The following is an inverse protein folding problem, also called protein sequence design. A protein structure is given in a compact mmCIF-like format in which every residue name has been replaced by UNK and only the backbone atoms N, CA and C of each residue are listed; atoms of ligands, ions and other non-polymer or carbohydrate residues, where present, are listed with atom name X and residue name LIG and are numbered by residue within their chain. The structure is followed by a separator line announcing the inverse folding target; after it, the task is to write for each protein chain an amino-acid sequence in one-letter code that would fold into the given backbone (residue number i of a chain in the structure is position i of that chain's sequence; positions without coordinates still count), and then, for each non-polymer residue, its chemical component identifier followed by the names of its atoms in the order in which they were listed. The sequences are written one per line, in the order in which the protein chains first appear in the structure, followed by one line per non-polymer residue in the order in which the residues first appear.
data_IF_797639037460
#
_entry.id   IF_797639037460
#
_cell.length_a   1.000
_cell.length_b   1.000
_cell.length_c   1.000
_cell.angle_alpha   90.00
_cell.angle_beta   90.00
_cell.angle_gamma   90.00
#
_symmetry.space_group_name_H-M   'P 1'
#
loop_
_entity.id
_entity.type
_entity.pdbx_description
1 polymer ?
#
# COMPACT_ATOMS: atom_id res chain seq x y z
N UNK A 1 1.80 -25.47 10.68
CA UNK A 1 1.77 -24.75 9.56
C UNK A 1 0.18 -24.46 9.16
N UNK A 2 -0.54 -25.79 8.67
CA UNK A 2 -1.52 -26.01 8.29
C UNK A 2 -2.53 -25.38 8.87
N UNK A 3 -2.54 -26.35 10.19
CA UNK A 3 -3.45 -25.53 11.24
C UNK A 3 -3.61 -24.13 11.58
N UNK A 4 -2.62 -23.40 11.28
CA UNK A 4 -1.99 -22.03 11.77
C UNK A 4 -2.68 -20.92 10.73
N UNK A 5 -2.78 -21.71 9.55
CA UNK A 5 -3.47 -20.86 8.30
C UNK A 5 -4.77 -21.42 8.29
N UNK A 6 -5.43 -22.08 8.67
CA UNK A 6 -6.76 -22.36 8.87
C UNK A 6 -6.71 -21.20 10.30
N UNK A 7 -6.66 -21.44 11.03
CA UNK A 7 -6.73 -20.58 12.27
C UNK A 7 -6.94 -18.69 11.98
N UNK A 8 -5.89 -18.29 10.82
CA UNK A 8 -5.96 -17.46 10.71
C UNK A 8 -6.76 -16.69 9.75
N UNK A 9 -7.18 -17.70 8.56
CA UNK A 9 -8.70 -17.94 7.85
C UNK A 9 -9.92 -17.59 8.69
N UNK A 10 -9.86 -18.27 9.42
CA UNK A 10 -11.10 -18.56 10.48
C UNK A 10 -11.67 -17.03 11.33
N UNK A 11 -10.43 -16.77 12.24
CA UNK A 11 -10.26 -15.44 12.69
C UNK A 11 -10.15 -13.94 11.58
N UNK A 12 -10.11 -13.80 10.58
CA UNK A 12 -10.11 -12.73 9.08
C UNK A 12 -11.31 -13.07 8.80
N UNK A 13 -12.35 -14.02 8.73
CA UNK A 13 -14.00 -14.55 8.41
C UNK A 13 -14.59 -13.64 9.51
N UNK A 14 -14.09 -13.71 10.80
CA UNK A 14 -14.84 -13.93 11.76
C UNK A 14 -14.60 -12.10 12.50
N UNK A 15 -13.84 -11.26 12.03
CA UNK A 15 -13.44 -9.96 12.41
C UNK A 15 -14.77 -9.16 11.63
N UNK A 16 -15.27 -9.27 10.26
CA UNK A 16 -16.23 -8.34 10.11
C UNK A 16 -17.74 -9.10 9.71
N UNK A 17 -18.22 -8.57 9.63
CA UNK A 17 -20.03 -9.52 9.35
C UNK A 17 -20.32 -10.13 7.89
N UNK A 18 -19.08 -9.35 7.42
CA UNK A 18 -19.71 -9.63 5.61
C UNK A 18 -18.28 -10.07 4.97
N UNK A 19 -17.34 -10.60 5.58
CA UNK A 19 -16.56 -11.21 5.20
C UNK A 19 -16.63 -12.76 4.51
N UNK A 20 -16.24 -12.63 3.48
CA UNK A 20 -15.81 -14.39 2.58
C UNK A 20 -15.10 -14.88 2.09
N UNK A 21 -14.88 -16.46 1.95
CA UNK A 21 -13.43 -16.75 1.29
C UNK A 21 -13.78 -16.39 -0.21
N UNK A 22 -14.53 -15.97 -0.83
CA UNK A 22 -14.72 -15.45 -2.14
C UNK A 22 -13.80 -13.97 -1.98
N UNK A 23 -14.29 -13.10 -0.53
CA UNK A 23 -13.94 -11.73 -0.65
C UNK A 23 -11.96 -11.96 -0.48
N UNK A 24 -11.95 -12.84 0.24
CA UNK A 24 -10.37 -13.41 0.75
C UNK A 24 -9.41 -13.24 -0.34
N UNK A 25 -10.28 -14.46 -1.51
CA UNK A 25 -9.75 -15.05 -2.48
C UNK A 25 -9.45 -13.20 -3.45
N UNK A 26 -10.68 -12.83 -3.97
CA UNK A 26 -10.37 -11.49 -4.43
C UNK A 26 -9.35 -10.44 -4.24
N UNK A 27 -9.05 -10.50 -3.07
CA UNK A 27 -8.62 -9.03 -1.82
C UNK A 27 -6.62 -9.72 -1.99
N UNK A 28 -6.51 -11.32 -1.91
CA UNK A 28 -6.00 -11.49 -1.86
C UNK A 28 -4.71 -12.01 -3.30
N UNK A 29 -5.61 -12.14 -4.34
CA UNK A 29 -5.43 -12.47 -6.38
C UNK A 29 -5.28 -14.25 -5.98
N UNK A 30 -5.42 -14.68 -4.59
CA UNK A 30 -5.79 -16.13 -4.99
C UNK A 30 -7.22 -16.97 -5.39
N UNK A 31 -6.88 -17.64 -6.15
CA UNK A 31 -7.95 -18.80 -6.95
C UNK A 31 -8.80 -19.32 -5.69
N UNK A 32 -10.45 -18.83 -5.51
CA UNK A 32 -11.35 -19.18 -4.84
C UNK A 32 -11.05 -21.01 -4.26
N UNK A 33 -10.79 -21.75 -5.36
CA UNK A 33 -10.11 -22.87 -4.61
C UNK A 33 -8.94 -23.33 -4.05
N UNK A 34 -8.05 -22.93 -4.26
CA UNK A 34 -6.50 -22.47 -3.16
C UNK A 34 -7.06 -21.85 -2.21
N UNK A 35 -7.73 -20.56 -1.90
CA UNK A 35 -8.64 -20.18 -0.49
C UNK A 35 -9.21 -21.48 0.41
N UNK A 36 -10.11 -22.03 -0.76
CA UNK A 36 -11.13 -23.09 0.20
C UNK A 36 -10.29 -24.63 0.96
N UNK A 37 -9.06 -24.53 -0.28
CA UNK A 37 -8.12 -25.78 -0.13
C UNK A 37 -7.18 -25.75 1.47
N UNK A 38 -7.30 -24.15 1.61
CA UNK A 38 -6.34 -24.05 2.42
C UNK A 38 -7.14 -23.69 3.62
N UNK A 39 -8.39 -23.53 3.75
CA UNK A 39 -9.11 -23.41 5.30
C UNK A 39 -9.57 -24.33 5.30
N UNK A 40 -9.74 -25.17 4.32
CA UNK A 40 -10.09 -27.08 5.03
C UNK A 40 -9.12 -27.87 5.30
N UNK A 41 -8.12 -27.06 4.79
CA UNK A 41 -6.34 -27.80 5.65
C UNK A 41 -6.34 -28.89 4.29
N UNK A 42 -6.81 -29.40 3.17
CA UNK A 42 -6.30 -30.01 2.23
C UNK A 42 -4.91 -29.72 1.32
N UNK A 43 -4.57 -28.96 1.55
CA UNK A 43 -3.27 -28.11 0.88
C UNK A 43 -2.28 -27.99 1.12
N UNK A 44 -0.98 -27.93 1.16
CA UNK A 44 0.26 -27.08 1.98
C UNK A 44 0.47 -26.04 0.80
N UNK A 45 -0.04 -25.09 1.06
CA UNK A 45 0.30 -23.89 0.20
C UNK A 45 1.67 -23.77 -0.16
N UNK A 46 2.24 -23.00 -1.15
CA UNK A 46 4.16 -22.78 -1.48
C UNK A 46 4.47 -21.48 -0.45
N UNK A 47 5.27 -20.84 -0.50
CA UNK A 47 6.02 -19.65 0.51
C UNK A 47 4.80 -18.52 0.12
N UNK A 48 4.98 -18.14 -1.18
CA UNK A 48 4.29 -17.51 -1.97
C UNK A 48 2.65 -16.93 -2.26
N UNK A 49 1.96 -18.38 -2.00
CA UNK A 49 0.49 -18.17 -1.71
C UNK A 49 0.35 -18.16 -0.17
N UNK A 50 1.40 -18.52 0.82
CA UNK A 50 1.33 -17.95 1.86
C UNK A 50 1.46 -16.83 2.38
N UNK A 51 2.33 -15.95 1.81
CA UNK A 51 2.32 -14.54 1.73
C UNK A 51 1.61 -13.85 1.60
N UNK A 52 0.65 -13.92 0.16
CA UNK A 52 -0.22 -13.09 -0.64
C UNK A 52 -1.66 -13.42 0.69
N UNK A 53 -1.63 -14.63 1.21
CA UNK A 53 -2.91 -15.01 1.92
C UNK A 53 -2.56 -13.88 3.02
N UNK A 54 -1.13 -14.17 4.09
CA UNK A 54 -0.89 -13.25 5.77
C UNK A 54 -1.02 -11.85 5.09
N UNK A 55 -0.77 -11.00 4.14
CA UNK A 55 -0.73 -10.14 3.77
C UNK A 55 -2.00 -9.83 4.07
N UNK A 56 -2.84 -9.83 3.65
CA UNK A 56 -4.48 -9.41 3.93
C UNK A 56 -4.97 -9.44 4.78
N UNK A 57 -4.52 -10.70 5.55
CA UNK A 57 -4.41 -11.73 6.98
C UNK A 57 -4.44 -10.69 8.21
N UNK A 58 -3.69 -10.50 8.46
CA UNK A 58 -2.64 -10.14 9.40
C UNK A 58 -1.84 -9.19 9.35
N UNK A 59 -1.69 -8.05 10.98
CA UNK A 59 -1.00 -7.28 10.59
C UNK A 59 0.36 -7.48 10.70
N UNK A 60 1.28 -6.51 10.06
CA UNK A 60 2.42 -6.88 9.02
C UNK A 60 3.47 -7.48 10.29
N UNK A 61 3.63 -7.20 12.05
CA UNK A 61 4.05 -7.62 12.62
C UNK A 61 3.63 -9.21 13.24
N UNK A 62 2.24 -9.25 13.03
CA UNK A 62 1.89 -10.75 13.15
C UNK A 62 2.56 -12.13 11.78
N UNK A 63 2.17 -10.75 10.82
CA UNK A 63 2.92 -11.44 9.39
C UNK A 63 4.39 -12.08 9.78
N UNK A 64 5.12 -11.43 9.64
CA UNK A 64 6.63 -11.47 10.38
C UNK A 64 6.94 -12.34 11.37
N UNK A 65 6.37 -12.67 12.46
CA UNK A 65 6.48 -13.37 13.49
C UNK A 65 5.90 -14.70 12.78
N UNK A 66 4.84 -14.86 11.81
CA UNK A 66 4.63 -16.35 11.35
C UNK A 66 5.50 -16.71 10.15
N UNK A 67 5.94 -15.73 9.39
CA UNK A 67 7.23 -16.22 7.95
C UNK A 67 8.61 -16.71 8.97
N UNK A 68 8.91 -15.93 10.33
CA UNK A 68 10.28 -16.01 10.62
C UNK A 68 10.08 -17.71 11.53
N UNK A 69 9.06 -17.88 12.22
CA UNK A 69 8.42 -19.31 12.48
C UNK A 69 8.53 -20.55 11.41
N UNK A 70 7.75 -20.01 10.38
CA UNK A 70 6.99 -21.46 9.49
C UNK A 70 7.54 -21.03 8.11
N UNK A 71 8.04 -20.40 7.79
CA UNK A 71 8.86 -19.88 6.25
C UNK A 71 10.41 -18.99 6.76
N UNK A 72 11.24 -19.31 7.48
CA UNK A 72 12.47 -18.51 7.93
C UNK A 72 13.27 -18.09 7.27
N UNK A 73 13.57 -18.55 5.36
CA UNK A 73 14.33 -17.90 4.41
C UNK A 73 13.30 -17.06 4.08
N UNK A 74 11.76 -16.62 4.07
CA UNK A 74 11.52 -15.55 3.72
C UNK A 74 11.43 -14.45 4.66
N UNK A 75 12.39 -14.79 6.08
CA UNK A 75 12.08 -13.47 6.72
C UNK A 75 12.51 -12.19 6.77
N UNK A 76 13.61 -12.14 5.87
CA UNK A 76 14.33 -10.92 5.34
C UNK A 76 13.78 -10.08 4.79
N UNK A 77 12.65 -10.42 3.88
CA UNK A 77 12.00 -9.70 3.06
C UNK A 77 10.46 -9.20 3.78
N UNK A 78 10.39 -9.87 4.80
CA UNK A 78 8.78 -9.38 5.62
C UNK A 78 9.68 -8.30 6.41
N UNK A 79 11.15 -8.31 7.12
CA UNK A 79 11.62 -7.66 8.23
C UNK A 79 11.75 -6.54 7.05
N UNK A 80 12.18 -6.50 5.95
CA UNK A 80 12.06 -5.28 4.89
C UNK A 80 11.07 -4.36 5.20
N UNK A 81 9.79 -5.24 5.05
CA UNK A 81 8.38 -4.53 5.18
C UNK A 81 7.98 -3.79 6.59
N UNK A 82 8.74 -4.89 7.45
CA UNK A 82 8.01 -4.66 8.87
C UNK A 82 9.19 -3.57 9.03
N UNK A 83 10.34 -3.60 8.84
CA UNK A 83 11.05 -1.67 9.34
C UNK A 83 10.72 -0.50 8.40
N UNK A 84 10.07 -0.47 7.66
CA UNK A 84 9.78 0.08 6.94
C UNK A 84 8.31 0.74 7.61
N UNK A 85 7.44 0.16 8.56
CA UNK A 85 6.47 0.93 9.53
C UNK A 85 5.09 0.60 8.48
N UNK A 86 5.12 -0.01 7.48
CA UNK A 86 4.11 0.04 6.49
C UNK A 86 2.56 0.22 6.90
N UNK A 87 1.44 0.39 7.10
CA UNK A 87 0.31 -0.02 6.81
C UNK A 87 -0.23 -0.48 5.76
N UNK A 88 -0.76 -1.40 5.84
CA UNK A 88 -0.99 -2.09 4.71
C UNK A 88 -2.45 -2.08 4.27
N UNK A 89 -3.04 -1.54 3.65
CA UNK A 89 -4.78 -1.04 3.50
C UNK A 89 -5.34 -2.01 2.63
N UNK A 90 -6.35 -3.05 2.95
CA UNK A 90 -6.28 -4.00 2.36
C UNK A 90 -7.93 -3.81 1.61
N UNK A 91 -8.87 -3.20 2.07
CA UNK A 91 -10.30 -3.07 2.48
C UNK A 91 -11.23 -2.77 1.23
N UNK A 92 -11.13 -2.18 0.35
CA UNK A 92 -12.03 -1.30 -0.74
C UNK A 92 -11.27 -1.04 -2.30
N UNK A 93 -12.24 -0.79 -2.85
CA UNK A 93 -11.67 -0.47 -4.51
C UNK A 93 -11.36 1.23 -4.42
N UNK A 94 -10.21 1.45 -3.89
CA UNK A 94 -9.59 2.45 -4.40
C UNK A 94 -9.78 3.07 -5.78
N UNK A 95 -10.02 4.27 -6.17
CA UNK A 95 -10.88 5.04 -7.02
C UNK A 95 -9.60 6.16 -7.44
N UNK A 96 -9.82 6.79 -8.70
CA UNK A 96 -9.02 8.28 -8.89
C UNK A 96 -9.23 9.30 -8.02
N UNK A 97 -10.89 9.14 -7.53
CA UNK A 97 -10.56 10.20 -6.44
C UNK A 97 -10.49 10.06 -5.26
N UNK A 98 -10.38 8.69 -4.81
CA UNK A 98 -9.58 8.00 -3.62
C UNK A 98 -8.08 8.47 -3.29
N UNK A 99 -7.45 8.44 -5.09
CA UNK A 99 -6.29 8.90 -4.86
C UNK A 99 -5.80 10.30 -5.01
N UNK A 100 -6.93 11.16 -5.26
CA UNK A 100 -6.47 12.78 -5.62
C UNK A 100 -7.16 13.41 -4.02
N UNK A 101 -7.75 12.60 -3.24
CA UNK A 101 -7.98 12.84 -1.84
C UNK A 101 -6.70 12.81 -1.16
N UNK A 102 -6.16 11.67 -1.10
CA UNK A 102 -4.57 11.24 -0.65
C UNK A 102 -3.93 12.20 -0.77
N UNK A 103 -3.47 12.06 -1.90
CA UNK A 103 -3.14 13.14 -2.52
C UNK A 103 -2.76 14.93 -1.69
N UNK A 104 -4.44 15.34 -2.24
CA UNK A 104 -4.49 16.71 -1.71
C UNK A 104 -3.72 16.57 -0.18
N UNK A 105 -4.67 15.72 0.70
CA UNK A 105 -4.35 15.51 1.99
C UNK A 105 -3.15 15.36 2.33
N UNK A 106 -1.87 14.79 1.58
CA UNK A 106 -0.57 15.16 1.78
C UNK A 106 -0.09 16.35 0.94
N UNK A 107 -0.30 17.10 0.37
CA UNK A 107 0.09 18.59 0.30
C UNK A 107 0.38 19.46 1.48
N UNK A 108 -1.17 19.34 2.71
CA UNK A 108 -1.82 20.16 3.33
C UNK A 108 -2.52 19.56 4.32
N UNK A 109 -2.31 19.96 5.23
CA UNK A 109 -3.76 19.93 6.40
C UNK A 109 -4.92 20.24 5.68
N UNK A 110 -5.79 19.57 5.63
CA UNK A 110 -6.77 20.07 4.59
C UNK A 110 -8.20 19.64 5.75
N UNK A 111 -9.40 20.53 5.52
CA UNK A 111 -10.40 20.23 6.12
C UNK A 111 -11.80 19.73 5.31
N UNK A 112 -12.77 18.78 6.24
CA UNK A 112 -13.63 18.52 5.54
C UNK A 112 -14.68 19.08 4.16
N UNK A 113 -14.39 20.51 4.36
CA UNK A 113 -15.00 21.44 4.02
C UNK A 113 -14.48 21.81 2.87
N UNK A 114 -12.77 21.78 2.71
CA UNK A 114 -12.38 22.02 1.80
C UNK A 114 -12.10 21.20 0.61
N UNK A 115 -11.85 19.48 0.95
CA UNK A 115 -12.30 18.37 0.18
C UNK A 115 -13.74 18.64 -0.36
N UNK A 116 -14.67 18.69 0.30
CA UNK A 116 -15.96 18.52 -0.56
C UNK A 116 -16.22 19.57 -1.15
N UNK A 117 -15.43 20.88 -1.40
CA UNK A 117 -15.48 22.59 -2.09
C UNK A 117 -14.70 21.56 -3.56
N UNK A 118 -13.65 20.94 -3.42
CA UNK A 118 -12.81 20.88 -4.11
C UNK A 118 -13.15 20.13 -5.30
N UNK A 119 -13.54 18.44 -4.19
CA UNK A 119 -13.96 17.50 -4.87
C UNK A 119 -16.05 16.82 -5.37
N UNK A 120 -16.21 17.72 -4.83
CA UNK A 120 -18.08 17.39 -4.59
C UNK A 120 -18.60 17.49 -3.26
N UNK A 121 -19.97 16.79 -3.47
CA UNK A 121 -20.61 16.14 -2.33
C UNK A 121 -20.32 14.73 -2.33
N UNK A 122 -20.20 14.07 -3.47
CA UNK A 122 -19.54 12.56 -3.17
C UNK A 122 -18.35 12.10 -2.45
N UNK A 123 -17.72 13.00 -1.81
CA UNK A 123 -16.15 12.72 -1.38
C UNK A 123 -16.75 12.41 0.13
N UNK A 124 -17.88 12.81 0.67
CA UNK A 124 -17.97 12.44 1.73
C UNK A 124 -17.68 10.86 2.20
N UNK A 125 -18.61 9.69 1.47
CA UNK A 125 -18.28 8.55 1.03
C UNK A 125 -16.77 7.88 0.95
N UNK A 126 -15.99 8.96 -0.14
CA UNK A 126 -14.73 8.45 0.13
C UNK A 126 -13.65 8.76 0.97
N UNK A 127 -14.14 9.93 1.72
CA UNK A 127 -13.44 9.72 3.27
C UNK A 127 -14.27 8.60 4.28
N UNK A 128 -15.45 8.56 4.26
CA UNK A 128 -15.69 7.64 5.25
C UNK A 128 -15.02 6.09 4.69
N UNK A 129 -14.54 5.92 3.57
CA UNK A 129 -14.04 4.65 2.96
C UNK A 129 -12.19 4.64 3.70
N UNK A 130 -11.71 5.77 3.26
CA UNK A 130 -10.39 6.40 3.63
C UNK A 130 -9.96 6.07 5.18
N UNK A 131 -10.97 6.58 5.99
CA UNK A 131 -10.71 6.44 7.44
C UNK A 131 -10.96 5.28 8.31
N UNK A 132 -11.95 4.15 7.63
CA UNK A 132 -12.54 3.44 7.62
C UNK A 132 -11.11 2.02 7.76
N UNK A 133 -10.14 2.65 6.75
CA UNK A 133 -8.92 1.70 5.94
C UNK A 133 -7.54 2.38 7.27
N UNK A 134 -8.34 3.44 7.64
CA UNK A 134 -6.60 4.35 8.01
C UNK A 134 -5.79 4.44 7.50
N UNK A 135 -6.26 4.65 5.59
CA UNK A 135 -5.41 5.49 5.11
C UNK A 135 -4.99 7.08 5.35
N UNK A 136 -6.43 7.46 5.75
CA UNK A 136 -6.38 8.95 6.42
C UNK A 136 -6.71 8.95 8.23
N UNK A 137 -6.36 9.89 8.38
CA UNK A 137 -6.98 10.31 10.02
C UNK A 137 -7.27 11.65 10.19
N UNK A 138 -8.30 11.59 10.82
CA UNK A 138 -8.84 12.76 11.56
C UNK A 138 -8.74 13.39 12.72
N UNK A 139 -7.58 14.61 12.71
CA UNK A 139 -7.30 15.62 13.59
C UNK A 139 -7.46 16.70 13.89
N UNK A 140 -8.01 17.41 15.00
CA UNK A 140 -8.52 18.71 15.36
C UNK A 140 -9.12 18.97 14.17
N UNK A 141 -10.19 18.59 13.60
CA UNK A 141 -11.19 18.57 12.37
C UNK A 141 -10.39 19.18 11.16
N UNK A 142 -8.58 18.35 11.20
CA UNK A 142 -8.32 18.63 9.89
C UNK A 142 -7.78 16.65 9.48
N UNK A 143 -8.00 16.52 8.02
CA UNK A 143 -7.56 15.08 7.73
C UNK A 143 -5.89 15.38 7.60
N UNK A 144 -4.90 14.05 7.42
CA UNK A 144 -4.03 13.87 7.52
C UNK A 144 -3.43 12.67 7.17
N UNK A 145 -2.38 12.30 6.58
CA UNK A 145 -1.83 11.05 6.34
C UNK A 145 -1.48 10.39 8.06
N UNK A 146 -1.25 9.05 7.74
CA UNK A 146 -0.36 8.52 8.65
C UNK A 146 1.08 9.14 8.62
N UNK A 147 1.80 9.20 9.82
CA UNK A 147 3.10 9.11 9.93
C UNK A 147 3.90 7.87 9.57
N UNK A 148 3.57 6.80 9.50
CA UNK A 148 4.19 5.63 8.94
C UNK A 148 3.97 5.74 7.33
N UNK A 149 4.34 4.83 6.94
CA UNK A 149 4.51 4.87 5.05
C UNK A 149 2.89 4.23 4.75
N UNK A 150 2.25 4.48 3.76
CA UNK A 150 1.12 4.10 3.39
C UNK A 150 1.24 3.12 2.44
N UNK A 151 1.32 1.48 2.56
CA UNK A 151 1.43 0.52 1.65
C UNK A 151 -0.29 0.36 1.01
N UNK A 152 -0.08 0.92 -0.75
CA UNK A 152 -1.71 -0.16 -0.76
C UNK A 152 -1.31 -1.22 -2.44
N UNK A 153 -1.33 -2.31 -1.75
CA UNK A 153 -0.61 -3.01 -2.87
C UNK A 153 -1.69 -3.48 -3.81
N UNK A 154 -2.20 -2.27 -4.36
CA UNK A 154 -3.17 -2.89 -5.32
C UNK A 154 -2.84 -1.79 -6.66
N UNK A 155 -3.15 -2.74 -7.52
CA UNK A 155 -2.59 -2.60 -9.16
C UNK A 155 -3.26 -0.82 -9.69
N UNK A 156 -4.77 -0.85 -8.73
CA UNK A 156 -5.21 0.52 -9.30
C UNK A 156 -5.07 1.81 -8.36
N UNK A 157 -4.41 1.68 -7.49
CA UNK A 157 -4.08 2.71 -6.66
C UNK A 157 -2.47 3.08 -7.02
N UNK A 158 -1.37 2.12 -7.73
CA UNK A 158 -0.24 2.29 -8.03
C UNK A 158 -0.67 3.30 -9.60
N UNK A 159 -1.37 2.61 -10.28
CA UNK A 159 -1.98 3.38 -11.63
C UNK A 159 -2.41 4.31 -11.71
N UNK A 160 -3.84 4.45 -10.50
CA UNK A 160 -4.09 6.03 -10.57
C UNK A 160 -3.44 7.10 -10.03
N UNK A 161 -2.41 6.58 -8.91
CA UNK A 161 -1.70 7.64 -8.21
C UNK A 161 -0.62 8.17 -9.06
N UNK A 162 0.04 7.26 -10.17
CA UNK A 162 1.04 7.73 -10.85
C UNK A 162 0.19 8.11 -12.32
N UNK A 163 -0.96 8.21 -12.39
CA UNK A 163 -1.66 9.20 -13.60
C UNK A 163 -2.12 10.19 -13.00
N UNK A 164 -2.44 10.07 -11.87
CA UNK A 164 -2.84 11.88 -11.20
C UNK A 164 -1.32 12.51 -10.86
N UNK A 165 0.13 12.34 -10.94
CA UNK A 165 0.85 12.78 -10.73
C UNK A 165 1.19 13.64 -12.48
N UNK A 166 1.19 12.49 -13.39
CA UNK A 166 1.73 12.70 -14.52
C UNK A 166 0.16 13.67 -15.32
N UNK A 167 -0.69 13.66 -15.26
CA UNK A 167 -1.76 14.21 -15.78
C UNK A 167 -1.81 15.75 -14.95
N UNK A 168 -0.60 16.18 -13.62
CA UNK A 168 -0.44 17.71 -13.53
C UNK A 168 1.48 17.89 -13.41
N UNK A 169 1.46 17.24 -14.29
CA UNK A 169 2.84 17.68 -15.61
C UNK A 169 2.88 18.47 -16.02
N UNK A 170 3.57 19.48 -15.69
CA UNK A 170 3.41 20.90 -16.64
C UNK A 170 5.31 20.73 -17.27
N UNK A 171 5.38 20.29 -18.47
CA UNK A 171 7.17 20.54 -19.22
C UNK A 171 7.48 21.61 -19.66
N UNK A 172 6.84 22.61 -19.42
CA UNK A 172 7.44 24.03 -19.64
C UNK A 172 8.29 24.57 -17.98
N UNK A 173 7.71 23.72 -16.41
CA UNK A 173 8.88 23.86 -15.45
C UNK A 173 10.13 22.48 -15.64
N UNK A 174 10.66 23.81 -15.91
CA UNK A 174 12.27 23.45 -15.18
C UNK A 174 12.72 22.29 -14.31
N UNK A 175 11.93 22.06 -13.34
CA UNK A 175 11.42 21.48 -12.24
C UNK A 175 10.88 19.60 -12.14
N UNK A 176 10.35 19.85 -13.74
CA UNK A 176 9.67 18.38 -13.72
C UNK A 176 10.72 17.13 -14.66
N UNK A 177 10.98 16.29 -14.32
CA UNK A 177 12.11 15.09 -14.92
C UNK A 177 11.20 14.09 -14.67
N UNK A 178 10.90 13.77 -15.82
CA UNK A 178 10.65 12.12 -15.86
C UNK A 178 12.06 11.36 -16.99
N UNK A 179 12.53 10.30 -16.55
CA UNK A 179 13.51 8.92 -16.35
C UNK A 179 12.80 8.05 -16.51
N UNK A 180 12.54 7.52 -17.85
CA UNK A 180 12.30 5.95 -18.40
C UNK A 180 13.60 5.41 -19.22
N UNK A 181 13.51 4.29 -18.64
CA UNK A 181 14.68 3.58 -19.30
C UNK A 181 14.37 1.60 -18.59
N UNK A 182 14.57 0.71 -19.80
CA UNK A 182 14.69 -0.58 -20.12
C UNK A 182 15.97 -1.29 -20.13
N UNK A 183 16.03 -2.16 -19.69
CA UNK A 183 17.43 -3.07 -19.94
C UNK A 183 16.68 -4.32 -19.40
N UNK A 184 17.57 -5.47 -20.17
CA UNK A 184 17.52 -7.12 -19.11
C UNK A 184 18.97 -7.21 -18.13
N UNK A 185 18.19 -7.03 -17.18
CA UNK A 185 19.04 -7.41 -16.00
C UNK A 185 19.49 -8.60 -15.29
N UNK A 186 20.73 -9.15 -14.91
CA UNK A 186 20.71 -10.32 -13.81
C UNK A 186 19.63 -9.88 -12.68
N UNK A 187 19.31 -11.03 -12.03
CA UNK A 187 18.81 -10.79 -10.86
C UNK A 187 20.05 -10.38 -9.56
N UNK A 188 20.90 -10.68 -9.71
CA UNK A 188 21.99 -9.38 -9.17
C UNK A 188 22.06 -8.23 -9.41
N UNK A 189 21.92 -7.89 -10.36
CA UNK A 189 21.83 -6.55 -10.78
C UNK A 189 20.60 -5.80 -10.62
N UNK A 190 19.45 -6.34 -10.38
CA UNK A 190 17.95 -6.06 -10.43
C UNK A 190 17.79 -6.12 -8.69
N UNK A 191 18.92 -6.60 -8.20
CA UNK A 191 18.77 -6.12 -6.87
C UNK A 191 19.51 -5.59 -6.31
N UNK A 192 20.48 -4.94 -6.90
CA UNK A 192 21.25 -3.56 -6.40
C UNK A 192 20.93 -2.58 -7.11
N UNK A 193 19.96 -2.41 -8.18
CA UNK A 193 19.13 -1.56 -8.43
C UNK A 193 18.14 -0.91 -7.61
N UNK A 194 17.32 -2.03 -7.09
CA UNK A 194 16.38 -2.26 -5.59
C UNK A 194 16.52 -1.30 -4.21
N UNK A 195 18.09 -2.02 -3.64
CA UNK A 195 18.90 -1.06 -3.06
C UNK A 195 18.91 0.27 -3.04
N UNK A 196 19.63 0.78 -4.65
CA UNK A 196 19.93 2.11 -4.52
C UNK A 196 18.42 3.16 -4.61
N UNK A 197 17.20 2.16 -5.47
CA UNK A 197 16.23 3.10 -5.20
C UNK A 197 15.35 3.26 -3.50
N UNK A 198 15.56 2.20 -3.16
CA UNK A 198 15.42 2.13 -1.56
C UNK A 198 16.23 3.45 -1.07
N UNK A 199 17.48 3.71 -1.60
CA UNK A 199 18.24 4.48 -0.71
C UNK A 199 17.52 6.02 -0.88
N UNK A 200 17.17 6.70 -2.43
CA UNK A 200 17.22 7.36 -3.06
C UNK A 200 15.42 7.64 -2.54
N UNK A 201 14.51 6.78 -2.35
CA UNK A 201 13.68 6.71 -1.46
C UNK A 201 13.47 7.46 -0.19
N UNK A 202 14.68 7.03 0.56
CA UNK A 202 14.89 7.42 1.98
C UNK A 202 15.33 8.85 1.72
N UNK A 203 16.27 9.14 1.10
CA UNK A 203 16.98 10.64 1.23
C UNK A 203 15.76 11.54 0.56
N UNK A 204 15.09 11.40 0.11
CA UNK A 204 13.47 11.79 -0.71
C UNK A 204 12.78 12.35 0.40
N UNK A 205 12.29 10.66 1.08
CA UNK A 205 11.67 11.18 2.13
C UNK A 205 12.16 12.08 3.16
N UNK A 206 13.14 12.00 3.74
CA UNK A 206 14.27 12.50 4.67
C UNK A 206 13.95 14.40 4.15
N UNK A 207 13.96 14.69 3.44
CA UNK A 207 14.01 16.02 2.92
C UNK A 207 12.39 16.59 3.32
N UNK A 208 11.59 15.72 2.46
CA UNK A 208 9.90 15.74 2.83
C UNK A 208 9.51 15.94 4.14
N UNK A 209 10.42 15.34 4.83
CA UNK A 209 9.78 15.37 6.36
C UNK A 209 10.57 16.27 6.88
N UNK A 210 11.22 16.88 7.00
CA UNK A 210 11.79 17.97 7.40
C UNK A 210 11.13 19.65 7.32
N UNK A 211 10.90 19.60 8.69
CA UNK A 211 10.23 21.04 8.77
C UNK A 211 10.93 22.06 8.21
N UNK A 212 12.11 22.14 8.20
CA UNK A 212 12.61 23.41 7.87
C UNK A 212 12.43 23.08 6.06
N UNK A 213 12.05 22.60 5.82
CA UNK A 213 12.03 22.76 4.07
C UNK A 213 10.43 23.06 3.49
N UNK A 214 9.87 23.32 4.95
CA UNK A 214 8.24 23.24 4.48
C UNK A 214 7.73 24.97 3.66
N UNK A 215 6.94 24.99 2.59
CA UNK A 215 6.59 26.04 1.82
C UNK A 215 5.54 25.73 0.84
N UNK A 216 5.28 26.60 -0.27
CA UNK A 216 4.46 26.81 -0.77
C UNK A 216 4.00 25.73 -2.00
N UNK A 217 5.05 25.59 -2.42
CA UNK A 217 5.37 24.59 -3.85
C UNK A 217 5.01 23.00 -3.04
N UNK A 218 3.76 22.51 -3.96
CA UNK A 218 3.58 21.59 -3.78
C UNK A 218 4.38 20.76 -4.73
N UNK A 219 5.12 19.89 -4.20
CA UNK A 219 5.59 18.61 -4.84
C UNK A 219 5.33 17.27 -4.65
N UNK A 220 5.27 16.58 -5.96
CA UNK A 220 4.97 15.04 -5.67
C UNK A 220 6.45 14.16 -6.71
N UNK A 221 6.04 13.15 -6.14
CA UNK A 221 7.36 12.62 -6.41
C UNK A 221 7.08 10.88 -6.83
N UNK A 222 6.72 9.96 -7.44
CA UNK A 222 7.14 8.59 -8.20
C UNK A 222 8.58 7.87 -8.34
N UNK A 223 8.66 7.02 -7.91
CA UNK A 223 9.67 6.17 -8.11
C UNK A 223 9.28 4.86 -8.59
N UNK A 224 9.55 4.56 -9.65
CA UNK A 224 8.55 3.43 -10.19
C UNK A 224 9.36 2.32 -10.72
N UNK A 225 9.56 1.12 -10.08
CA UNK A 225 10.27 -0.43 -11.01
C UNK A 225 9.64 -1.30 -11.28
N UNK A 226 9.33 -1.77 -12.60
CA UNK A 226 8.40 -2.89 -13.05
C UNK A 226 9.37 -4.16 -13.41
N UNK A 227 8.89 -5.01 -13.12
CA UNK A 227 9.52 -6.26 -13.88
C UNK A 227 8.86 -7.04 -15.06
N UNK A 228 9.27 -6.86 -16.22
CA UNK A 228 8.45 -7.57 -17.26
C UNK A 228 8.51 -8.94 -17.61
#
# INVERSE_FOLDING_TARGET
MVEAIQHIIRQWLASRKHRSLKQLSEESGLNYGTIRNMADGKAVPNGETILRLLLVTLPLDEMHEFVSRYLPHLSPYTQAIRNHGGKVSHAFAITRKHCAIILEIGFARTSPEQLKAKFGPSTDRCLEELLAEEIILLEDGFYRLPETELFVPTETFAVEMSRLIQDNLDISLKGNLIHAQSAALSIEATRQVYTLMEKTRNELFAILKDPNNSGETRVALSLAMTLF
#
